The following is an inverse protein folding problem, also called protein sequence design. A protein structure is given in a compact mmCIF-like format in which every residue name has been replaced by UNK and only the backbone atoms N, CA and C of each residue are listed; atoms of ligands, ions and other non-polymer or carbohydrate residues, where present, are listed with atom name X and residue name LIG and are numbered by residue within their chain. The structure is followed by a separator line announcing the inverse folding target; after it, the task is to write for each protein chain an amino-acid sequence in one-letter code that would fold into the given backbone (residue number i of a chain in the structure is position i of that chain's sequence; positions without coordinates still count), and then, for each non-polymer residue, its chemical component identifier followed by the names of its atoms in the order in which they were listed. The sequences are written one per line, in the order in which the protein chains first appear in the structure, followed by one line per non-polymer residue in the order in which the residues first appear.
data_IF_095255457315
#
_entry.id   IF_095255457315
#
_cell.length_a   1.000
_cell.length_b   1.000
_cell.length_c   1.000
_cell.angle_alpha   90.00
_cell.angle_beta   90.00
_cell.angle_gamma   90.00
#
_symmetry.space_group_name_H-M   'P 1'
#
loop_
_entity.id
_entity.type
_entity.pdbx_description
1 polymer ?
#
# COMPACT_ATOMS: atom_id res chain seq x y z
N UNK A 1 -26.76 8.44 13.03
CA UNK A 1 -26.83 7.79 11.98
C UNK A 1 -26.73 6.06 12.34
N UNK A 2 -27.07 4.93 11.69
CA UNK A 2 -26.60 3.59 12.01
C UNK A 2 -25.90 3.30 10.66
N UNK A 3 -24.80 2.99 11.06
CA UNK A 3 -23.83 2.37 9.89
C UNK A 3 -24.63 0.90 9.32
N UNK A 4 -24.72 0.99 8.45
CA UNK A 4 -25.93 -0.44 7.62
C UNK A 4 -24.43 -1.77 7.55
N UNK A 5 -25.24 -2.59 8.02
CA UNK A 5 -24.37 -4.18 7.91
C UNK A 5 -23.20 -3.94 6.79
N UNK A 6 -23.86 -3.94 5.72
CA UNK A 6 -22.90 -3.84 4.09
C UNK A 6 -21.82 -2.80 4.35
N UNK A 7 -22.20 -1.72 5.10
CA UNK A 7 -20.98 -0.65 4.97
C UNK A 7 -20.04 -1.58 6.18
N UNK A 8 -20.29 -1.98 6.74
CA UNK A 8 -19.06 -2.56 7.79
C UNK A 8 -18.51 -3.87 6.86
N UNK A 9 -19.25 -4.73 6.53
CA UNK A 9 -18.69 -5.62 5.90
C UNK A 9 -17.92 -5.11 4.73
N UNK A 10 -17.91 -4.12 4.13
CA UNK A 10 -17.13 -3.33 2.87
C UNK A 10 -15.97 -2.65 3.56
N UNK A 11 -16.24 -2.55 4.69
CA UNK A 11 -14.67 -2.00 5.62
C UNK A 11 -14.03 -3.15 5.60
N UNK A 12 -14.58 -4.25 6.43
CA UNK A 12 -13.63 -5.23 6.79
C UNK A 12 -12.90 -5.86 5.93
N UNK A 13 -13.90 -6.22 4.42
CA UNK A 13 -13.18 -7.06 3.27
C UNK A 13 -12.19 -5.76 2.91
N UNK A 14 -12.18 -4.60 2.69
CA UNK A 14 -11.28 -3.80 2.71
C UNK A 14 -9.85 -3.71 3.39
N UNK A 15 -10.16 -3.61 4.68
CA UNK A 15 -9.39 -4.02 5.15
C UNK A 15 -8.27 -4.99 5.54
N UNK A 16 -9.13 -6.11 5.14
CA UNK A 16 -8.55 -7.67 4.66
C UNK A 16 -7.48 -7.51 3.35
N UNK A 17 -7.92 -6.97 2.40
CA UNK A 17 -7.22 -6.46 0.96
C UNK A 17 -5.84 -5.71 1.23
N UNK A 18 -6.58 -4.92 2.23
CA UNK A 18 -5.38 -3.81 2.12
C UNK A 18 -4.13 -4.60 3.15
N UNK A 19 -4.35 -5.80 3.93
CA UNK A 19 -3.18 -6.16 5.37
C UNK A 19 -2.92 -7.34 4.35
N UNK A 20 -3.79 -8.03 3.55
CA UNK A 20 -2.93 -8.88 2.21
C UNK A 20 -2.15 -8.23 1.10
N UNK A 21 -2.32 -7.47 0.82
CA UNK A 21 -1.52 -6.69 -0.41
C UNK A 21 -0.31 -6.17 0.41
N UNK A 22 -0.19 -5.67 1.36
CA UNK A 22 0.80 -5.05 1.98
C UNK A 22 1.92 -6.18 2.79
N UNK A 23 1.61 -7.41 2.89
CA UNK A 23 1.52 -8.56 3.33
C UNK A 23 2.76 -9.27 2.69
N UNK A 24 1.89 -9.53 1.61
CA UNK A 24 2.57 -10.18 0.39
C UNK A 24 3.95 -9.30 -0.26
N UNK A 25 3.58 -8.18 -0.53
CA UNK A 25 4.67 -6.95 -0.72
C UNK A 25 5.42 -6.98 0.23
N UNK A 26 5.51 -6.84 1.69
CA UNK A 26 6.14 -6.93 2.79
C UNK A 26 7.47 -8.40 2.86
N UNK A 27 6.24 -9.45 2.66
CA UNK A 27 7.18 -10.58 2.36
C UNK A 27 8.25 -10.88 1.27
N UNK A 28 7.66 -10.39 0.14
CA UNK A 28 8.70 -10.12 -0.60
C UNK A 28 10.17 -9.69 -0.56
N UNK A 29 9.72 -8.07 0.00
CA UNK A 29 10.99 -7.23 0.39
C UNK A 29 11.44 -7.91 1.56
N UNK A 30 10.89 -8.69 2.20
CA UNK A 30 11.97 -9.22 3.87
C UNK A 30 12.46 -10.61 3.24
N UNK A 31 12.35 -10.95 1.96
CA UNK A 31 13.46 -12.09 1.46
C UNK A 31 14.76 -11.34 0.54
N UNK A 32 14.47 -10.11 0.47
CA UNK A 32 15.50 -9.05 -0.09
C UNK A 32 16.40 -8.70 0.77
N UNK A 33 15.52 -8.09 2.18
CA UNK A 33 16.20 -7.80 3.77
C UNK A 33 16.90 -9.14 4.18
N UNK A 34 18.23 -8.98 3.93
CA UNK A 34 19.45 -9.84 5.07
C UNK A 34 19.09 -9.77 6.52
N UNK A 35 18.87 -8.79 7.10
CA UNK A 35 17.63 -8.79 8.54
C UNK A 35 16.77 -7.57 8.93
N UNK A 36 16.63 -7.18 8.06
CA UNK A 36 15.67 -5.90 8.41
C UNK A 36 14.61 -6.03 7.56
N UNK A 37 13.99 -7.31 7.45
CA UNK A 37 12.77 -7.60 7.20
C UNK A 37 11.83 -7.14 7.36
N UNK A 38 11.64 -6.30 8.92
CA UNK A 38 9.96 -6.05 9.24
C UNK A 38 10.47 -4.25 8.78
N UNK A 39 11.18 -3.90 8.81
CA UNK A 39 11.30 -2.27 8.34
C UNK A 39 11.61 -2.42 6.73
N UNK A 40 12.13 -3.51 6.04
CA UNK A 40 11.68 -2.98 4.90
C UNK A 40 10.38 -3.45 4.01
N UNK A 41 9.82 -4.36 4.92
CA UNK A 41 8.48 -4.52 4.58
C UNK A 41 7.39 -3.39 5.05
N UNK A 42 8.04 -2.65 6.11
CA UNK A 42 7.22 -1.78 6.07
C UNK A 42 7.49 -0.53 5.44
N UNK A 43 8.23 -0.07 4.27
CA UNK A 43 9.16 0.35 3.45
C UNK A 43 8.22 0.51 2.01
N UNK A 44 7.46 -0.65 2.28
CA UNK A 44 7.06 -0.88 1.07
C UNK A 44 5.35 0.32 0.57
N UNK A 45 4.88 0.54 1.57
CA UNK A 45 4.21 1.74 1.69
C UNK A 45 4.78 2.56 1.12
N UNK A 46 6.00 2.88 1.75
CA UNK A 46 6.79 4.08 1.56
C UNK A 46 7.10 4.15 -0.56
N UNK A 47 7.42 3.25 -0.84
CA UNK A 47 7.63 2.67 -2.21
C UNK A 47 6.28 2.90 -3.04
N UNK A 48 5.26 2.47 -2.54
CA UNK A 48 3.45 2.75 -3.12
C UNK A 48 3.49 4.23 -3.10
N UNK A 49 3.49 4.98 -2.65
CA UNK A 49 3.56 6.65 -2.89
C UNK A 49 4.43 7.55 -3.18
N UNK A 50 6.07 6.76 -3.37
CA UNK A 50 6.64 7.13 -5.13
C UNK A 50 6.60 6.51 -5.91
N UNK A 51 5.92 5.33 -5.98
CA UNK A 51 5.77 4.98 -7.26
C UNK A 51 3.77 5.17 -8.06
N UNK A 52 3.53 5.72 -7.06
CA UNK A 52 2.22 6.67 -7.63
C UNK A 52 2.87 8.59 -8.29
N UNK A 53 3.33 8.56 -7.41
CA UNK A 53 4.63 9.97 -7.60
C UNK A 53 5.04 10.33 -9.52
N UNK A 54 6.23 9.08 -9.08
CA UNK A 54 6.55 8.83 -10.44
C UNK A 54 5.81 7.99 -11.65
N UNK A 55 4.47 7.82 -11.74
CA UNK A 55 3.95 7.85 -12.91
C UNK A 55 3.03 8.69 -13.15
N UNK A 56 2.45 9.33 -11.96
CA UNK A 56 2.24 10.58 -12.38
C UNK A 56 2.48 11.44 -13.48
N UNK A 57 3.88 11.76 -12.76
CA UNK A 57 4.93 12.84 -13.51
C UNK A 57 5.73 11.97 -14.85
N UNK A 58 5.71 10.95 -14.87
CA UNK A 58 6.00 10.31 -16.23
C UNK A 58 4.57 10.37 -17.14
N UNK A 59 3.34 10.36 -16.94
CA UNK A 59 2.50 10.89 -17.42
C UNK A 59 2.40 11.87 -17.63
N UNK A 60 2.69 13.28 -17.11
CA UNK A 60 3.04 14.48 -17.68
C UNK A 60 3.79 14.72 -18.63
N UNK A 61 5.44 14.35 -18.07
CA UNK A 61 6.55 14.39 -19.02
C UNK A 61 6.14 13.69 -20.28
N UNK A 62 5.81 12.59 -20.14
CA UNK A 62 6.21 11.88 -21.29
C UNK A 62 5.06 10.58 -22.07
N UNK A 63 3.78 11.68 -21.81
CA UNK A 63 2.79 11.44 -22.46
C UNK A 63 2.73 10.80 -23.96
N UNK A 64 3.86 11.77 -24.76
CA UNK A 64 4.21 11.63 -26.45
C UNK A 64 4.74 10.80 -26.84
N UNK A 65 5.55 9.89 -25.53
CA UNK A 65 6.45 9.10 -25.82
C UNK A 65 5.79 7.39 -25.43
N UNK A 66 4.57 7.42 -24.69
CA UNK A 66 3.62 6.85 -24.51
C UNK A 66 2.98 5.80 -25.32
N UNK A 67 3.16 4.39 -25.62
CA UNK A 67 2.29 3.93 -26.35
C UNK A 67 0.62 4.15 -25.85
N UNK A 68 -0.06 4.30 -27.66
CA UNK A 68 -1.51 4.69 -27.50
C UNK A 68 -2.19 4.24 -26.26
N UNK A 69 -2.77 4.63 -25.47
CA UNK A 69 -3.62 4.29 -24.29
C UNK A 69 -3.36 3.76 -23.03
N UNK A 70 -1.47 4.06 -22.78
CA UNK A 70 -0.80 3.71 -21.89
C UNK A 70 -0.71 5.22 -20.97
N UNK A 71 -0.40 5.74 -21.63
CA UNK A 71 -0.54 7.28 -20.31
C UNK A 71 -1.97 7.67 -20.18
N UNK A 72 -2.81 7.18 -20.54
CA UNK A 72 -4.54 7.28 -19.92
C UNK A 72 -4.85 6.45 -19.38
N UNK A 73 -4.50 5.24 -19.13
CA UNK A 73 -4.42 3.82 -18.11
C UNK A 73 -3.93 4.35 -16.82
N UNK A 74 -2.47 5.14 -17.00
CA UNK A 74 -1.92 5.55 -16.11
C UNK A 74 -2.77 7.02 -15.37
N UNK A 75 -2.83 8.03 -15.88
CA UNK A 75 -3.82 9.21 -15.29
C UNK A 75 -5.19 8.48 -15.04
N UNK A 76 -6.30 8.09 -15.06
CA UNK A 76 -6.83 7.35 -14.62
C UNK A 76 -7.00 6.52 -13.34
N UNK A 77 -5.89 5.68 -13.50
CA UNK A 77 -5.01 5.12 -11.60
C UNK A 77 -4.70 6.16 -10.85
N UNK A 78 -3.58 6.97 -11.46
CA UNK A 78 -3.64 8.91 -11.04
C UNK A 78 -4.93 8.91 -9.84
N UNK A 79 -5.73 9.37 -10.61
CA UNK A 79 -7.04 10.15 -10.92
C UNK A 79 -7.98 9.29 -9.61
N UNK A 80 -7.70 8.31 -9.88
CA UNK A 80 -8.45 7.04 -9.14
C UNK A 80 -7.79 7.24 -7.54
N UNK A 81 -6.71 7.30 -7.10
CA UNK A 81 -6.26 7.61 -5.84
C UNK A 81 -6.03 8.79 -5.53
N UNK A 82 -5.84 10.06 -6.22
CA UNK A 82 -6.37 11.41 -5.87
C UNK A 82 -7.94 11.68 -5.53
N UNK A 83 -9.10 10.98 -5.64
CA UNK A 83 -10.25 11.33 -5.69
C UNK A 83 -10.64 10.23 -4.45
N UNK A 84 -9.95 9.51 -4.20
CA UNK A 84 -9.59 8.28 -3.25
C UNK A 84 -9.53 9.58 -1.93
N UNK A 85 -8.08 10.39 -1.70
CA UNK A 85 -8.06 11.26 -1.43
C UNK A 85 -9.00 12.32 -0.68
N UNK A 86 -8.92 12.91 -1.98
CA UNK A 86 -10.32 14.03 -1.79
C UNK A 86 -11.05 13.70 -1.33
N UNK A 87 -11.97 12.76 -1.48
CA UNK A 87 -13.36 12.15 -0.69
C UNK A 87 -13.09 11.60 1.05
N UNK A 88 -11.76 11.31 0.80
CA UNK A 88 -11.64 11.41 2.60
C UNK A 88 -11.25 12.69 3.29
N UNK A 89 -10.31 13.44 3.11
CA UNK A 89 -10.52 14.86 2.78
C UNK A 89 -11.92 15.27 3.82
N UNK A 90 -12.43 15.33 2.30
CA UNK A 90 -14.08 15.71 1.95
C UNK A 90 -14.78 15.07 3.46
N UNK A 91 -14.57 14.00 4.02
CA UNK A 91 -15.22 13.58 5.06
C UNK A 91 -14.68 14.16 6.24
N UNK A 92 -14.02 14.67 6.49
CA UNK A 92 -13.49 15.23 8.07
C UNK A 92 -13.19 14.57 8.77
N UNK A 93 -13.34 14.03 10.08
CA UNK A 93 -12.71 13.31 11.35
C UNK A 93 -13.10 11.71 10.71
N UNK A 94 -13.73 11.51 9.89
CA UNK A 94 -14.62 10.22 10.09
C UNK A 94 -13.35 10.12 8.71
N UNK A 95 -13.12 10.61 8.11
CA UNK A 95 -12.16 10.46 6.66
C UNK A 95 -10.60 10.08 7.38
N UNK A 96 -10.42 10.67 8.20
CA UNK A 96 -8.94 11.28 8.86
C UNK A 96 -8.77 10.23 9.72
N UNK A 97 -10.05 9.61 10.13
CA UNK A 97 -10.04 7.96 10.93
C UNK A 97 -9.77 6.91 10.18
N UNK A 98 -10.57 6.74 9.39
CA UNK A 98 -10.49 5.60 8.06
C UNK A 98 -9.43 5.69 7.38
N UNK A 99 -8.53 6.94 7.01
CA UNK A 99 -7.93 7.04 6.35
C UNK A 99 -6.27 6.37 6.85
N UNK A 100 -6.02 7.24 7.96
CA UNK A 100 -5.45 6.37 9.32
C UNK A 100 -5.20 4.96 9.72
N UNK A 101 -6.59 4.57 9.82
CA UNK A 101 -6.62 3.12 9.97
C UNK A 101 -5.88 2.01 8.54
N UNK A 102 -6.92 2.92 7.74
CA UNK A 102 -6.19 1.97 6.12
C UNK A 102 -4.43 1.79 6.19
N UNK A 103 -3.80 2.99 6.79
CA UNK A 103 -2.13 3.29 6.67
C UNK A 103 -1.76 2.39 8.00
N UNK A 104 -2.59 2.43 9.16
CA UNK A 104 -2.29 1.15 9.96
C UNK A 104 -2.25 -0.14 9.79
N UNK A 105 -3.40 -0.68 9.08
CA UNK A 105 -3.33 -2.03 8.58
C UNK A 105 -2.77 -2.35 7.46
N UNK A 106 -2.18 -1.33 6.59
CA UNK A 106 -0.70 -1.52 5.73
C UNK A 106 0.26 -1.97 6.41
N UNK A 107 0.84 -0.80 7.23
CA UNK A 107 1.76 -1.16 7.71
C UNK A 107 1.37 -2.36 8.50
N UNK A 108 0.53 -2.98 9.19
CA UNK A 108 0.84 -4.30 9.74
C UNK A 108 1.03 -5.78 8.88
N UNK A 109 0.42 -5.00 7.74
CA UNK A 109 0.55 -6.20 6.92
C UNK A 109 2.04 -6.23 6.18
N UNK A 110 2.48 -5.36 6.20
CA UNK A 110 4.14 -5.04 5.56
C UNK A 110 5.09 -5.04 6.62
N UNK A 111 5.03 -5.04 7.62
CA UNK A 111 5.66 -5.61 9.12
C UNK A 111 6.02 -6.80 9.15
N UNK A 112 4.72 -7.33 9.27
CA UNK A 112 4.06 -8.97 9.55
C UNK A 112 4.84 -9.68 7.93
N UNK A 113 4.18 -9.44 6.87
CA UNK A 113 5.40 -9.51 5.78
C UNK A 113 6.36 -10.22 5.82
N UNK A 114 7.34 -8.77 5.65
CA UNK A 114 8.56 -8.62 5.48
C UNK A 114 9.09 -9.45 6.55
N UNK A 115 8.62 -9.79 8.22
CA UNK A 115 9.51 -10.45 9.23
C UNK A 115 9.49 -12.08 8.52
N UNK A 116 8.02 -12.25 8.78
CA UNK A 116 7.90 -13.81 7.84
C UNK A 116 8.78 -13.97 6.16
N UNK A 117 9.17 -13.63 5.62
CA UNK A 117 10.30 -13.08 4.56
C UNK A 117 11.90 -13.31 5.07
N UNK A 118 12.13 -12.24 5.98
CA UNK A 118 13.45 -12.66 6.70
C UNK A 118 13.66 -13.49 7.85
N UNK A 119 12.80 -14.77 7.99
CA UNK A 119 13.06 -15.49 9.29
C UNK A 119 14.32 -16.71 9.24
N UNK A 120 14.32 -17.02 7.95
CA UNK A 120 14.78 -17.84 7.36
C UNK A 120 16.42 -17.55 7.96
N UNK A 121 16.73 -16.28 7.46
CA UNK A 121 18.24 -15.86 7.34
C UNK A 121 18.67 -15.77 8.84
N UNK A 122 17.39 -15.15 9.75
CA UNK A 122 17.90 -14.50 11.26
C UNK A 122 18.08 -16.13 11.72
N UNK A 123 17.05 -16.96 11.47
CA UNK A 123 17.40 -18.12 12.05
C UNK A 123 18.72 -18.77 12.24
N UNK A 124 19.63 -18.78 10.78
CA UNK A 124 20.55 -19.56 11.14
C UNK A 124 21.85 -19.13 11.42
N UNK A 125 21.84 -17.61 11.41
CA UNK A 125 22.76 -16.56 12.29
C UNK A 125 22.30 -16.89 13.81
N UNK A 126 21.67 -17.28 14.64
CA UNK A 126 21.73 -17.50 15.69
C UNK A 126 21.98 -18.93 15.79
N UNK A 127 22.37 -19.87 14.86
CA UNK A 127 22.61 -21.27 15.42
C UNK A 127 24.43 -21.38 15.24
N UNK A 128 24.65 -20.01 14.90
CA UNK A 128 26.71 -20.12 14.44
C UNK A 128 26.61 -19.26 15.68
#
# INVERSE_FOLDING_TARGET
GQIGASAITGLALLGVLIFLTYFFGGYVAGRLARFDGGRNGAMVIVWTFILVLILALATVIFSGFLPDGVAGRIATMVDGVLSTARNLAGAGLAGIVIGLAAVLVALLGGILGGRMGSRYHTEIDRAT
#
